data_IF_569865140657
#
_entry.id   IF_569865140657
#
_cell.length_a   1.000
_cell.length_b   1.000
_cell.length_c   1.000
_cell.angle_alpha   90.00
_cell.angle_beta   90.00
_cell.angle_gamma   90.00
#
_symmetry.space_group_name_H-M   'P 1'
#
loop_
_entity.id
_entity.type
_entity.pdbx_description
1 polymer ?
#
# COMPACT_ATOMS: atom_id res chain seq x y z
N UNK A 1 -24.31 -24.07 -8.15
CA UNK A 1 -23.75 -23.12 -7.75
C UNK A 1 -23.45 -23.32 -6.44
N UNK A 2 -22.06 -22.68 -6.14
CA UNK A 2 -21.61 -23.10 -4.76
C UNK A 2 -22.07 -22.53 -3.50
N UNK A 3 -23.36 -22.90 -2.90
CA UNK A 3 -24.29 -22.55 -1.36
C UNK A 3 -23.61 -22.38 -0.34
N UNK A 4 -22.50 -22.43 -0.36
CA UNK A 4 -21.46 -22.40 0.90
C UNK A 4 -21.54 -20.92 1.55
N UNK A 5 -20.90 -20.42 2.13
CA UNK A 5 -20.96 -18.81 2.27
C UNK A 5 -19.47 -19.13 2.38
N UNK A 6 -18.82 -17.73 1.96
CA UNK A 6 -17.28 -17.66 1.84
C UNK A 6 -16.73 -17.66 3.61
N UNK A 7 -15.42 -18.59 3.81
CA UNK A 7 -14.45 -18.78 4.61
C UNK A 7 -14.30 -17.11 5.62
N UNK A 8 -14.05 -16.23 4.59
CA UNK A 8 -13.21 -14.99 4.90
C UNK A 8 -14.10 -13.77 3.45
N UNK A 9 -13.77 -12.52 4.37
CA UNK A 9 -14.10 -11.82 3.09
C UNK A 9 -12.86 -10.78 3.22
N UNK A 10 -12.09 -9.59 2.33
CA UNK A 10 -11.44 -8.85 1.87
C UNK A 10 -11.63 -7.52 1.25
N UNK A 11 -11.15 -6.67 1.26
CA UNK A 11 -11.18 -5.67 -0.02
C UNK A 11 -9.71 -5.52 -0.68
N UNK A 12 -10.27 -5.38 -1.92
CA UNK A 12 -9.29 -4.50 -2.91
C UNK A 12 -9.23 -3.27 -3.97
N UNK A 13 -8.78 -2.65 -3.76
CA UNK A 13 -9.09 -1.36 -4.84
C UNK A 13 -8.00 -1.21 -5.94
N UNK A 14 -8.82 -0.50 -7.05
CA UNK A 14 -8.24 -0.48 -8.32
C UNK A 14 -8.31 1.35 -8.25
N UNK A 15 -7.35 1.76 -8.87
CA UNK A 15 -7.62 3.27 -9.09
C UNK A 15 -6.77 3.46 -10.59
N UNK A 16 -7.79 4.26 -11.26
CA UNK A 16 -7.51 4.40 -12.86
C UNK A 16 -5.76 4.95 -12.79
N UNK A 17 -5.53 6.09 -12.07
CA UNK A 17 -3.84 6.25 -11.25
C UNK A 17 -3.14 5.46 -11.34
N UNK A 18 -3.31 3.73 -11.32
CA UNK A 18 -2.64 2.72 -10.91
C UNK A 18 -2.92 2.11 -11.94
N UNK A 19 -1.87 1.18 -12.33
CA UNK A 19 -1.70 0.16 -13.09
C UNK A 19 -2.20 -1.28 -12.35
N UNK A 20 -2.00 -1.07 -11.25
CA UNK A 20 -2.64 -2.94 -10.13
C UNK A 20 -3.57 -2.68 -9.26
N UNK A 21 -4.01 -3.34 -8.69
CA UNK A 21 -5.13 -3.25 -7.83
C UNK A 21 -4.08 -3.68 -6.58
N UNK A 22 -4.22 -2.86 -5.65
CA UNK A 22 -3.90 -2.98 -4.03
C UNK A 22 -4.97 -4.47 -3.07
N UNK A 23 -4.14 -5.40 -2.17
CA UNK A 23 -5.20 -5.69 -1.66
C UNK A 23 -4.87 -5.86 -0.36
N UNK A 24 -5.86 -5.82 0.41
CA UNK A 24 -5.98 -5.73 2.14
C UNK A 24 -5.05 -6.78 2.76
N UNK A 25 -3.86 -5.75 3.25
CA UNK A 25 -2.60 -6.66 3.68
C UNK A 25 -2.80 -7.67 4.91
N UNK A 26 -4.04 -7.37 5.63
CA UNK A 26 -4.28 -8.25 6.80
C UNK A 26 -4.90 -9.55 6.30
N UNK A 27 -5.88 -9.66 5.40
CA UNK A 27 -5.86 -11.00 4.87
C UNK A 27 -4.76 -11.87 4.11
N UNK A 28 -4.23 -10.88 3.35
CA UNK A 28 -2.78 -11.74 3.00
C UNK A 28 -1.55 -12.60 4.07
N UNK A 29 -2.21 -11.74 4.93
CA UNK A 29 -0.79 -12.17 6.20
C UNK A 29 -1.86 -13.74 6.70
N UNK A 30 -2.98 -13.36 6.95
CA UNK A 30 -4.05 -14.37 7.62
C UNK A 30 -3.84 -15.76 6.79
N UNK A 31 -3.97 -15.34 5.55
CA UNK A 31 -3.94 -16.67 5.00
C UNK A 31 -2.76 -17.26 3.78
N UNK A 32 -1.66 -16.77 4.09
CA UNK A 32 -0.12 -16.22 3.30
C UNK A 32 -0.40 -17.91 2.86
N UNK A 33 -0.26 -18.76 3.95
CA UNK A 33 0.16 -20.34 3.67
C UNK A 33 -1.13 -21.54 2.77
N UNK A 34 -2.04 -20.25 2.64
CA UNK A 34 -3.25 -21.53 1.54
C UNK A 34 -3.08 -20.39 0.14
N UNK A 35 -2.64 -19.15 -0.01
CA UNK A 35 -2.71 -18.78 -1.47
C UNK A 35 -1.74 -18.68 -1.95
N UNK A 36 -2.16 -19.30 -3.37
CA UNK A 36 -0.87 -19.24 -4.62
C UNK A 36 -1.20 -17.53 -5.66
N UNK A 37 -0.54 -18.39 -6.12
CA UNK A 37 -0.67 -17.56 -7.71
C UNK A 37 -0.71 -18.69 -9.30
N UNK A 38 -1.73 -18.18 -9.84
CA UNK A 38 -2.68 -17.13 -10.11
C UNK A 38 -3.82 -17.46 -9.14
N UNK A 39 -4.69 -16.51 -8.45
CA UNK A 39 -6.43 -16.27 -7.93
C UNK A 39 -7.28 -16.75 -9.18
N UNK A 40 -7.91 -17.40 -8.44
CA UNK A 40 -8.86 -18.37 -9.42
C UNK A 40 -10.44 -17.79 -8.94
N UNK A 41 -11.07 -16.57 -9.52
CA UNK A 41 -11.99 -15.59 -9.28
C UNK A 41 -13.18 -16.87 -9.53
N UNK A 42 -14.32 -17.29 -9.00
CA UNK A 42 -15.12 -17.94 -9.66
C UNK A 42 -16.28 -16.69 -10.46
N UNK A 43 -16.58 -16.74 -11.73
CA UNK A 43 -17.84 -16.32 -12.27
C UNK A 43 -18.87 -16.24 -11.79
N UNK A 44 -20.45 -16.12 -12.58
CA UNK A 44 -21.40 -16.63 -12.28
C UNK A 44 -22.09 -17.94 -12.85
N UNK A 45 -21.12 -18.05 -14.17
CA UNK A 45 -21.48 -19.25 -14.79
C UNK A 45 -20.96 -20.52 -14.55
N UNK A 46 -19.94 -20.35 -13.35
CA UNK A 46 -19.46 -21.89 -13.12
C UNK A 46 -17.90 -21.67 -13.76
N UNK A 47 -17.40 -20.56 -14.41
CA UNK A 47 -15.78 -20.81 -15.01
C UNK A 47 -15.02 -19.75 -14.13
N UNK A 48 -14.21 -19.53 -14.64
CA UNK A 48 -12.94 -19.22 -13.22
C UNK A 48 -12.27 -17.47 -14.31
N UNK A 49 -12.20 -16.50 -13.72
CA UNK A 49 -11.26 -15.84 -14.39
C UNK A 49 -10.22 -15.74 -13.45
N UNK A 50 -8.33 -15.74 -13.96
CA UNK A 50 -7.62 -15.89 -13.25
C UNK A 50 -7.03 -14.40 -13.24
N UNK A 51 -6.12 -14.39 -12.22
CA UNK A 51 -5.42 -13.12 -11.98
C UNK A 51 -4.38 -13.32 -11.37
N UNK A 52 -3.25 -12.70 -11.71
CA UNK A 52 -2.28 -12.53 -11.48
C UNK A 52 -1.73 -11.96 -9.73
N UNK A 53 -1.39 -12.68 -8.92
CA UNK A 53 -1.48 -12.48 -7.78
C UNK A 53 0.16 -12.07 -7.43
N UNK A 54 1.12 -10.78 -7.26
CA UNK A 54 2.19 -10.68 -6.24
C UNK A 54 1.79 -10.81 -4.66
N UNK A 55 2.48 -11.40 -4.47
CA UNK A 55 2.42 -11.91 -2.91
C UNK A 55 3.32 -10.53 -2.27
N UNK A 56 2.85 -10.08 -0.95
CA UNK A 56 3.85 -9.31 -0.61
C UNK A 56 3.17 -8.91 0.61
N UNK A 57 3.84 -8.97 1.94
CA UNK A 57 3.13 -8.56 3.36
C UNK A 57 2.64 -7.50 3.58
N UNK A 58 3.32 -6.24 2.71
CA UNK A 58 3.39 -5.12 3.23
C UNK A 58 2.24 -4.53 1.89
N UNK A 59 2.19 -4.46 0.73
CA UNK A 59 1.89 -4.25 -0.23
C UNK A 59 1.18 -5.18 -1.54
N UNK A 60 0.22 -5.94 -0.94
CA UNK A 60 0.06 -7.38 -2.12
C UNK A 60 -1.33 -6.88 -2.88
N UNK A 61 -0.75 -6.68 -4.23
CA UNK A 61 -1.29 -6.25 -5.41
C UNK A 61 -2.41 -7.50 -6.72
N UNK A 62 -2.68 -7.54 -7.18
CA UNK A 62 -3.45 -7.82 -8.08
C UNK A 62 -3.35 -7.46 -9.73
N UNK A 63 -2.64 -8.15 -11.14
CA UNK A 63 -2.37 -6.98 -12.07
C UNK A 63 -2.75 -7.86 -13.42
N UNK A 64 -2.13 -9.16 -13.80
CA UNK A 64 -2.58 -9.38 -15.29
C UNK A 64 -3.66 -10.37 -15.25
N UNK A 65 -4.74 -10.25 -15.81
CA UNK A 65 -5.96 -11.29 -15.86
C UNK A 65 -6.85 -9.57 -15.02
N UNK A 66 -6.69 -8.64 -14.84
CA UNK A 66 -7.72 -7.82 -14.21
C UNK A 66 -8.64 -7.31 -15.34
N UNK A 67 -8.19 -6.94 -17.04
CA UNK A 67 -8.62 -6.29 -17.61
C UNK A 67 -10.48 -7.09 -17.87
N UNK A 68 -9.84 -8.35 -17.82
CA UNK A 68 -10.91 -8.97 -18.59
C UNK A 68 -12.23 -9.71 -17.45
N UNK A 69 -11.54 -9.68 -16.10
CA UNK A 69 -12.40 -9.51 -15.01
C UNK A 69 -13.17 -8.09 -14.93
N UNK A 70 -12.69 -6.93 -14.69
CA UNK A 70 -13.18 -5.69 -14.86
C UNK A 70 -14.10 -5.83 -16.18
N UNK A 71 -13.81 -6.17 -17.32
CA UNK A 71 -15.23 -6.17 -18.16
C UNK A 71 -16.11 -7.13 -18.08
N UNK A 72 -16.11 -8.49 -17.13
CA UNK A 72 -16.64 -9.53 -16.93
C UNK A 72 -17.89 -8.42 -16.12
N UNK A 73 -17.34 -8.06 -15.27
CA UNK A 73 -18.38 -7.55 -14.00
C UNK A 73 -18.80 -5.89 -14.04
N UNK A 74 -18.24 -4.87 -15.47
CA UNK A 74 -18.39 -3.75 -15.29
C UNK A 74 -18.09 -2.94 -14.57
N UNK A 75 -16.85 -3.08 -14.13
CA UNK A 75 -16.25 -2.22 -13.23
C UNK A 75 -15.85 -0.84 -13.24
N UNK A 76 -15.98 -0.13 -12.75
CA UNK A 76 -15.61 1.51 -12.90
C UNK A 76 -14.09 1.12 -12.99
N UNK A 77 -13.35 2.50 -13.10
CA UNK A 77 -11.96 2.51 -13.08
C UNK A 77 -11.14 2.83 -12.05
N UNK A 78 -12.18 3.17 -10.92
CA UNK A 78 -12.04 3.57 -9.39
C UNK A 78 -12.53 2.81 -9.04
N UNK A 79 -12.68 1.36 -8.50
CA UNK A 79 -13.43 0.79 -7.72
C UNK A 79 -12.64 -0.30 -5.99
N UNK A 80 -14.17 -0.09 -5.16
CA UNK A 80 -13.73 -1.06 -4.10
C UNK A 80 -14.36 -2.19 -4.16
N UNK A 81 -13.50 -3.57 -4.04
CA UNK A 81 -13.99 -4.04 -4.50
C UNK A 81 -13.96 -5.35 -2.93
N UNK A 82 -15.18 -5.97 -2.44
CA UNK A 82 -15.07 -7.25 -1.29
C UNK A 82 -14.98 -8.56 -1.95
N UNK A 83 -14.19 -9.16 -2.10
CA UNK A 83 -13.89 -10.56 -2.36
C UNK A 83 -14.43 -11.02 -1.23
N UNK A 84 -15.18 -12.40 -1.51
CA UNK A 84 -15.33 -13.62 -0.74
C UNK A 84 -14.29 -14.75 -1.13
N UNK A 85 -13.55 -15.12 -0.04
CA UNK A 85 -12.28 -16.52 0.03
C UNK A 85 -13.00 -17.95 0.74
N UNK A 86 -13.09 -18.55 0.20
CA UNK A 86 -13.30 -19.89 0.01
C UNK A 86 -12.30 -21.17 0.05
N UNK A 87 -11.37 -21.11 0.16
CA UNK A 87 -10.45 -21.66 0.70
C UNK A 87 -9.95 -22.05 -0.92
N UNK A 88 -8.73 -23.02 -0.22
CA UNK A 88 -7.88 -23.52 -1.72
C UNK A 88 -7.97 -22.63 -3.05
N UNK A 89 -7.29 -20.93 -2.08
CA UNK A 89 -6.90 -20.20 -3.88
C UNK A 89 -8.12 -19.59 -4.44
N UNK A 90 -9.54 -20.40 -3.96
CA UNK A 90 -10.90 -19.71 -4.67
C UNK A 90 -11.23 -18.25 -4.22
N UNK A 91 -12.06 -17.75 -4.87
CA UNK A 91 -12.75 -16.22 -4.45
C UNK A 91 -13.56 -16.26 -5.24
N UNK A 92 -14.70 -15.11 -4.75
CA UNK A 92 -16.27 -14.61 -5.47
C UNK A 92 -15.69 -13.28 -4.96
N UNK A 93 -16.25 -12.49 -6.34
CA UNK A 93 -17.13 -10.89 -5.93
C UNK A 93 -17.96 -10.64 -5.57
N UNK A 94 -18.48 -10.35 -4.16
CA UNK A 94 -19.63 -10.87 -3.39
C UNK A 94 -20.34 -9.23 -3.60
N UNK A 95 -19.34 -7.98 -3.67
CA UNK A 95 -20.02 -6.72 -4.14
C UNK A 95 -18.84 -5.28 -4.48
N UNK A 96 -19.35 -3.90 -5.27
CA UNK A 96 -18.08 -3.18 -5.29
C UNK A 96 -18.83 -1.92 -4.96
N UNK A 97 -18.01 -0.92 -5.00
CA UNK A 97 -18.31 0.58 -5.42
C UNK A 97 -17.35 1.26 -5.69
N UNK A 98 -18.23 2.73 -6.74
CA UNK A 98 -16.89 3.36 -7.59
C UNK A 98 -16.33 4.09 -6.16
N UNK A 99 -15.30 4.35 -6.82
CA UNK A 99 -14.83 5.63 -5.50
C UNK A 99 -14.26 6.42 -6.15
N UNK A 100 -15.33 7.78 -5.78
CA UNK A 100 -14.87 9.26 -6.31
C UNK A 100 -14.31 10.33 -5.31
N UNK A 101 -13.71 9.75 -4.26
CA UNK A 101 -12.86 10.57 -3.66
C UNK A 101 -11.62 10.15 -2.16
N UNK A 102 -10.87 10.18 -2.08
CA UNK A 102 -9.60 9.59 -1.40
C UNK A 102 -9.93 9.83 -0.28
N UNK A 103 -10.95 10.63 0.58
CA UNK A 103 -11.46 10.02 1.97
C UNK A 103 -12.92 8.87 2.01
N UNK A 104 -12.76 7.92 1.26
CA UNK A 104 -13.75 7.08 1.18
C UNK A 104 -12.29 5.50 0.66
N UNK A 105 -12.02 5.81 0.32
CA UNK A 105 -10.93 4.82 0.09
C UNK A 105 -10.12 4.43 1.67
N UNK A 106 -10.15 2.73 1.73
CA UNK A 106 -10.44 2.21 3.13
C UNK A 106 -8.63 2.26 3.21
N UNK A 107 -8.44 2.48 4.56
CA UNK A 107 -6.82 2.90 4.95
C UNK A 107 -5.98 2.58 4.44
N UNK A 108 -5.61 1.03 4.80
CA UNK A 108 -4.98 0.33 3.45
C UNK A 108 -4.11 0.71 2.58
N UNK A 109 -5.28 1.34 1.44
CA UNK A 109 -4.77 1.42 0.33
C UNK A 109 -3.66 2.62 0.24
N UNK A 110 -2.55 2.45 -0.76
CA UNK A 110 -1.64 4.03 -0.88
C UNK A 110 -2.35 5.14 -1.19
N UNK A 111 -2.99 5.30 -1.73
CA UNK A 111 -3.98 6.54 -1.97
C UNK A 111 -4.85 6.77 -0.68
N UNK A 112 -5.03 6.03 0.30
CA UNK A 112 -6.41 6.64 1.66
C UNK A 112 -5.38 7.88 2.29
N UNK A 113 -6.75 8.68 2.40
CA UNK A 113 -6.41 10.22 3.17
C UNK A 113 -7.60 10.15 3.92
N UNK A 114 -8.06 9.06 4.52
CA UNK A 114 -9.05 8.84 5.34
C UNK A 114 -8.69 9.50 6.81
N UNK A 115 -8.80 10.63 7.62
CA UNK A 115 -7.99 10.89 8.18
C UNK A 115 -8.16 10.97 9.73
N UNK A 116 -9.06 9.71 10.13
CA UNK A 116 -9.08 9.17 11.08
C UNK A 116 -8.21 7.84 11.33
N UNK A 117 -8.14 6.84 10.63
CA UNK A 117 -7.03 6.20 10.41
C UNK A 117 -5.66 6.28 9.31
N UNK A 118 -5.10 7.40 9.00
CA UNK A 118 -3.93 7.76 8.55
C UNK A 118 -3.27 8.92 9.07
N UNK A 119 -1.65 9.32 8.95
CA UNK A 119 -1.21 9.96 8.90
C UNK A 119 0.10 10.55 8.23
N UNK A 120 0.34 11.71 8.01
CA UNK A 120 0.75 11.81 6.52
C UNK A 120 2.10 13.33 7.15
N UNK A 121 3.13 12.51 6.32
CA UNK A 121 4.18 13.91 6.04
C UNK A 121 4.55 14.00 5.01
N UNK A 122 4.64 15.40 4.60
CA UNK A 122 5.19 15.79 3.04
C UNK A 122 6.40 16.73 3.50
N UNK A 123 7.30 16.13 2.94
CA UNK A 123 8.78 16.31 2.78
C UNK A 123 9.67 17.12 1.11
N UNK A 124 9.74 18.80 1.47
CA UNK A 124 10.39 18.81 0.28
C UNK A 124 11.66 18.74 -0.05
N UNK A 125 11.83 17.94 -1.44
CA UNK A 125 13.00 17.73 -1.67
C UNK A 125 14.21 18.59 -2.05
N UNK A 126 15.41 18.88 -1.71
CA UNK A 126 16.23 20.11 -2.56
C UNK A 126 17.28 19.52 -2.41
N UNK A 127 18.33 19.92 -3.97
CA UNK A 127 19.70 19.51 -4.39
C UNK A 127 20.29 18.90 -3.21
N UNK A 128 20.74 19.75 -1.89
CA UNK A 128 21.40 18.70 -0.74
C UNK A 128 20.87 17.50 -0.48
N UNK A 129 19.67 17.10 -0.87
CA UNK A 129 19.24 15.83 -0.59
C UNK A 129 20.06 14.82 -1.13
N UNK A 130 20.25 15.01 -2.24
CA UNK A 130 20.85 14.14 -3.15
C UNK A 130 22.51 13.86 -3.22
N UNK A 131 23.26 14.69 -1.91
CA UNK A 131 24.28 14.45 -1.76
C UNK A 131 24.70 14.17 -0.34
N UNK A 132 23.53 13.44 0.71
CA UNK A 132 23.67 13.76 1.87
C UNK A 132 22.87 11.71 1.83
N UNK A 133 23.75 11.15 2.46
CA UNK A 133 23.07 9.69 2.68
C UNK A 133 21.93 9.57 3.58
N UNK A 134 21.66 10.65 4.30
CA UNK A 134 20.91 10.27 5.45
C UNK A 134 19.96 11.56 5.25
N UNK A 135 18.26 11.19 5.43
CA UNK A 135 17.48 12.46 5.26
C UNK A 135 17.21 12.83 6.61
N UNK A 136 17.31 14.05 7.23
CA UNK A 136 17.22 14.47 8.29
C UNK A 136 15.54 15.00 8.19
N UNK A 137 14.48 14.78 8.99
CA UNK A 137 13.08 14.51 9.14
C UNK A 137 12.60 16.01 10.07
N UNK A 138 11.62 16.65 9.48
CA UNK A 138 11.13 17.01 10.55
C UNK A 138 10.91 16.83 11.86
N UNK A 139 10.79 17.65 13.34
CA UNK A 139 10.60 17.41 14.36
C UNK A 139 9.00 16.21 14.43
N UNK A 140 8.37 17.02 14.30
CA UNK A 140 7.07 15.87 14.22
C UNK A 140 7.11 14.56 13.54
N UNK A 141 7.35 14.08 12.74
CA UNK A 141 7.68 13.40 11.86
C UNK A 141 8.87 12.49 12.62
N UNK A 142 10.05 13.10 12.89
CA UNK A 142 10.65 12.43 13.91
C UNK A 142 10.29 11.73 15.21
N UNK A 143 9.52 12.42 15.58
CA UNK A 143 8.53 12.19 16.97
C UNK A 143 8.08 10.63 16.40
N UNK A 144 7.22 10.85 15.80
CA UNK A 144 6.18 9.74 15.17
C UNK A 144 7.23 8.63 15.04
N UNK A 145 8.11 8.93 14.08
CA UNK A 145 8.59 7.33 13.98
C UNK A 145 9.56 7.19 15.67
N UNK A 146 9.85 7.65 16.06
CA UNK A 146 10.29 7.39 17.50
C UNK A 146 9.67 6.81 18.38
N UNK A 147 8.42 7.08 18.56
CA UNK A 147 6.97 6.41 19.42
C UNK A 147 6.77 4.80 18.26
N UNK A 148 6.72 5.04 17.28
CA UNK A 148 5.82 3.59 16.42
C UNK A 148 6.85 2.96 16.11
N UNK A 149 8.58 3.01 15.88
CA UNK A 149 9.23 2.80 14.90
C UNK A 149 10.27 2.59 15.97
N UNK A 150 11.27 1.37 15.90
CA UNK A 150 12.52 0.60 16.63
C UNK A 150 13.37 1.22 16.49
N UNK A 151 13.95 0.88 14.56
CA UNK A 151 15.13 1.16 13.63
C UNK A 151 14.71 1.31 12.40
N UNK A 152 14.02 0.54 12.42
CA UNK A 152 13.50 -0.15 10.27
C UNK A 152 12.21 0.67 10.25
N UNK A 153 12.17 1.47 9.01
CA UNK A 153 11.08 1.83 8.22
C UNK A 153 10.66 1.49 6.81
N UNK A 154 9.93 0.93 6.71
CA UNK A 154 9.48 0.00 5.57
C UNK A 154 8.95 1.22 4.38
N UNK A 155 9.12 1.18 3.27
CA UNK A 155 9.26 2.16 2.24
C UNK A 155 8.06 1.60 1.22
N UNK A 156 6.91 1.51 0.94
CA UNK A 156 6.14 1.10 -0.18
C UNK A 156 6.19 2.39 -1.19
N UNK A 157 6.34 1.70 -2.55
CA UNK A 157 6.67 2.81 -3.25
C UNK A 157 5.66 2.72 -4.97
N UNK A 158 5.08 3.75 -5.55
CA UNK A 158 4.14 3.79 -6.48
C UNK A 158 3.99 2.60 -7.50
N UNK A 159 5.61 2.52 -7.97
CA UNK A 159 6.13 0.96 -8.65
C UNK A 159 5.51 -0.21 -8.42
N UNK A 160 5.47 -0.42 -6.88
CA UNK A 160 5.33 -1.83 -6.05
C UNK A 160 6.99 -1.88 -5.39
N UNK A 161 8.22 -1.50 -5.76
CA UNK A 161 9.22 -1.06 -5.52
C UNK A 161 8.99 -1.31 -3.64
N UNK A 162 9.88 -1.64 -2.91
CA UNK A 162 10.01 -1.99 -1.49
C UNK A 162 11.25 -1.87 -1.17
N UNK A 163 12.12 -0.76 -0.15
CA UNK A 163 12.71 -0.34 0.62
C UNK A 163 12.55 -0.82 2.51
N UNK A 164 13.83 -0.99 2.76
CA UNK A 164 14.04 -0.87 3.76
C UNK A 164 15.28 0.14 4.20
N UNK A 165 14.43 1.28 5.01
CA UNK A 165 15.37 2.51 5.54
C UNK A 165 16.07 2.35 6.87
N UNK A 166 17.18 2.16 7.61
CA UNK A 166 17.57 2.56 8.83
C UNK A 166 16.58 4.17 9.36
N UNK A 167 16.32 3.90 10.58
CA UNK A 167 16.18 5.11 11.00
C UNK A 167 16.97 5.61 11.98
N UNK A 168 17.76 6.68 12.31
CA UNK A 168 18.78 7.10 12.80
C UNK A 168 17.94 8.47 14.09
N UNK A 169 18.44 7.87 15.02
CA UNK A 169 18.22 8.66 16.04
C UNK A 169 19.32 9.88 16.53
N UNK A 170 19.78 10.98 16.14
CA UNK A 170 20.67 11.49 16.83
C UNK A 170 20.32 12.75 18.17
N UNK A 171 20.68 11.65 19.43
CA UNK A 171 20.19 12.54 20.86
C UNK A 171 20.96 10.84 21.90
N UNK A 172 21.69 11.48 22.61
CA UNK A 172 21.94 10.81 23.51
C UNK A 172 20.39 10.51 24.83
N UNK A 173 19.55 11.08 24.45
CA UNK A 173 18.18 11.24 25.64
C UNK A 173 17.02 10.87 24.92
N UNK A 174 16.64 10.33 25.22
CA UNK A 174 15.19 9.71 24.74
C UNK A 174 14.12 10.36 24.00
N UNK A 175 14.11 12.17 24.33
CA UNK A 175 12.97 13.08 24.01
C UNK A 175 14.16 13.68 22.92
N UNK A 176 15.15 13.49 22.14
CA UNK A 176 15.62 14.42 21.06
C UNK A 176 14.89 13.85 19.71
N UNK A 177 14.03 15.00 19.07
CA UNK A 177 13.22 14.53 18.17
C UNK A 177 13.92 14.42 16.47
N UNK A 178 15.29 15.16 16.47
CA UNK A 178 16.55 14.62 15.88
C UNK A 178 16.55 13.18 15.20
N UNK A 179 15.41 12.90 14.49
CA UNK A 179 15.64 11.61 13.40
C UNK A 179 15.91 11.98 11.52
N UNK A 180 16.79 11.09 11.56
CA UNK A 180 16.62 10.96 9.81
C UNK A 180 16.49 9.45 9.51
N UNK A 181 16.29 9.25 8.01
CA UNK A 181 16.29 8.27 7.18
C UNK A 181 17.63 7.73 6.55
N UNK A 182 18.14 6.59 6.37
CA UNK A 182 19.45 6.17 5.02
C UNK A 182 18.56 5.79 3.95
N UNK A 183 18.49 7.02 3.27
CA UNK A 183 17.68 7.06 1.86
C UNK A 183 18.29 7.00 0.27
N UNK A 184 19.43 6.76 0.65
CA UNK A 184 20.48 7.11 -0.84
C UNK A 184 19.80 6.17 -1.77
N UNK A 185 19.39 4.91 -1.44
CA UNK A 185 19.37 4.02 -2.46
C UNK A 185 17.54 4.14 -3.39
N UNK A 186 16.93 4.79 -2.33
CA UNK A 186 15.42 4.78 -2.41
C UNK A 186 15.74 6.22 -3.19
N UNK A 187 16.48 7.36 -3.06
CA UNK A 187 16.26 8.57 -3.98
C UNK A 187 16.59 7.96 -4.97
N UNK A 188 18.04 7.43 -5.34
CA UNK A 188 18.84 7.11 -6.60
C UNK A 188 18.10 6.53 -7.47
N UNK A 189 17.12 5.12 -6.71
CA UNK A 189 16.23 4.39 -7.71
C UNK A 189 15.09 4.40 -8.12
N UNK A 190 14.16 5.75 -7.55
CA UNK A 190 12.99 6.25 -7.95
C UNK A 190 12.66 7.81 -8.90
N UNK A 191 13.58 8.07 -9.65
CA UNK A 191 14.20 8.88 -10.67
C UNK A 191 13.21 10.39 -9.42
N UNK A 192 13.50 10.51 -8.50
CA UNK A 192 13.23 11.38 -7.42
C UNK A 192 13.87 12.82 -8.17
N UNK A 193 13.57 14.18 -8.21
CA UNK A 193 14.50 15.28 -9.04
C UNK A 193 14.15 16.10 -7.41
N UNK A 194 14.87 17.41 -7.42
CA UNK A 194 14.88 18.53 -6.50
C UNK A 194 13.69 19.18 -7.28
N UNK A 195 13.23 19.85 -6.27
CA UNK A 195 11.94 20.61 -6.49
C UNK A 195 10.07 19.56 -6.14
N UNK A 196 10.73 18.48 -5.87
CA UNK A 196 9.63 17.42 -6.04
C UNK A 196 8.84 17.83 -4.19
N UNK A 197 8.04 17.48 -3.66
CA UNK A 197 7.21 17.20 -2.93
C UNK A 197 6.78 15.30 -3.05
N UNK A 198 7.70 14.76 -1.51
CA UNK A 198 6.84 13.83 -1.40
C UNK A 198 6.37 13.19 0.14
N UNK A 199 5.23 12.46 -0.34
CA UNK A 199 4.40 12.04 0.42
C UNK A 199 4.79 10.95 1.18
N UNK A 200 4.72 11.06 2.44
CA UNK A 200 5.03 9.76 3.44
C UNK A 200 3.53 9.26 4.33
N UNK A 201 3.25 8.35 3.96
CA UNK A 201 1.68 7.91 4.48
C UNK A 201 1.72 7.02 5.38
N UNK A 202 1.11 7.03 6.29
CA UNK A 202 1.08 5.80 7.49
C UNK A 202 -0.76 5.28 7.68
N UNK A 203 -0.40 4.42 8.03
CA UNK A 203 -2.02 3.53 8.23
C UNK A 203 -1.55 3.53 9.85
N UNK A 204 -2.69 3.69 10.05
CA UNK A 204 -2.63 4.02 11.96
C UNK A 204 -2.84 2.24 12.75
N UNK A 205 -3.66 1.64 11.59
CA UNK A 205 -3.77 0.72 12.32
C UNK A 205 -2.65 -0.52 11.96
N UNK A 206 -1.84 -0.64 10.71
CA UNK A 206 -0.51 -0.95 10.22
C UNK A 206 0.38 -0.10 10.14
N UNK A 207 0.94 0.07 11.55
CA UNK A 207 2.04 0.78 11.66
C UNK A 207 3.38 0.50 11.04
N UNK A 208 3.98 -0.37 10.73
CA UNK A 208 4.96 -1.01 10.02
C UNK A 208 5.14 -0.40 8.63
N UNK A 209 4.56 -0.16 8.02
CA UNK A 209 4.71 0.59 6.99
C UNK A 209 4.25 1.71 6.26
N UNK A 210 4.82 2.93 5.55
CA UNK A 210 4.96 3.89 4.77
C UNK A 210 4.75 3.77 3.87
N UNK A 211 3.63 4.25 2.55
CA UNK A 211 3.47 4.60 1.55
C UNK A 211 4.06 5.44 1.10
N UNK A 212 5.09 6.11 0.02
CA UNK A 212 5.81 6.80 -0.21
C UNK A 212 5.39 7.72 -2.21
N UNK A 213 4.70 8.55 -1.77
CA UNK A 213 4.80 8.63 -3.35
C UNK A 213 5.27 10.67 -3.71
N UNK A 214 5.62 10.57 -4.83
CA UNK A 214 5.47 12.28 -5.31
C UNK A 214 3.85 12.56 -5.50
N UNK A 215 3.96 14.10 -4.76
CA UNK A 215 2.63 14.96 -5.09
C UNK A 215 3.00 16.20 -5.73
N UNK A 216 2.05 16.51 -6.61
CA UNK A 216 1.89 17.47 -7.41
C UNK A 216 1.53 19.36 -6.46
N UNK A 217 2.44 20.36 -6.88
CA UNK A 217 2.57 21.59 -5.82
C UNK A 217 2.15 22.17 -6.68
#
# INVERSE_FOLDING_TARGET
MYHNPPIDHFRAVKLSIQDRVEVQPEFVEKYKDDLQDPWNIMNMDGGMHQIKFKMSMYNPTLKDGWDPLQQYHHFPDNVDIIFGYYGNNLFKVIMFREVFCATKIPSFHSRSMYPEEVIIFDIHISDNDFNTPIKMLPDHFGTFLQNDFRSLLTLCCDDGTIYFVDIIHYGDYVDDPNSGIQWNDFILSNYIVAGQKLRFKFDLTTTYMCHVFPIDV
#
